data_IF_474942533251
#
_entry.id   IF_474942533251
#
_cell.length_a   1.000
_cell.length_b   1.000
_cell.length_c   1.000
_cell.angle_alpha   90.00
_cell.angle_beta   90.00
_cell.angle_gamma   90.00
#
_symmetry.space_group_name_H-M   'P 1'
#
loop_
_entity.id
_entity.type
_entity.pdbx_description
1 polymer ?
#
# COMPACT_ATOMS: atom_id res chain seq x y z
N UNK A 1 41.02 -39.42 48.34
CA UNK A 1 39.44 -39.10 48.30
C UNK A 1 39.02 -37.85 48.86
N UNK A 2 39.82 -36.58 49.44
CA UNK A 2 39.00 -35.32 49.29
C UNK A 2 39.41 -34.59 48.96
N UNK A 3 40.72 -34.34 47.91
CA UNK A 3 40.81 -33.60 46.79
C UNK A 3 39.80 -33.68 45.77
N UNK A 4 38.72 -35.08 45.33
CA UNK A 4 38.38 -35.50 44.16
C UNK A 4 37.16 -35.27 44.51
N UNK A 5 36.57 -35.50 46.00
CA UNK A 5 35.09 -34.72 46.36
C UNK A 5 35.10 -33.73 46.44
N UNK A 6 36.27 -32.81 46.71
CA UNK A 6 35.90 -31.04 46.52
C UNK A 6 35.85 -30.58 44.86
N UNK A 7 36.74 -31.42 44.17
CA UNK A 7 36.43 -31.09 42.34
C UNK A 7 35.03 -31.73 41.83
N UNK A 8 34.49 -32.66 42.44
CA UNK A 8 33.20 -33.30 41.83
C UNK A 8 32.25 -31.89 42.93
N UNK A 9 32.28 -31.52 43.94
CA UNK A 9 31.05 -30.26 44.61
C UNK A 9 31.30 -29.22 43.51
N UNK A 10 32.49 -28.46 43.31
CA UNK A 10 32.97 -27.67 42.31
C UNK A 10 32.57 -27.82 40.96
N UNK A 11 32.34 -28.90 40.43
CA UNK A 11 31.76 -29.18 39.41
C UNK A 11 30.32 -28.82 39.23
N UNK A 12 29.46 -29.44 40.62
CA UNK A 12 28.25 -28.97 40.46
C UNK A 12 27.88 -28.15 40.78
N UNK A 13 28.82 -27.23 41.77
CA UNK A 13 28.22 -25.91 41.93
C UNK A 13 28.14 -24.89 40.33
N UNK A 14 29.25 -25.05 39.42
CA UNK A 14 29.41 -24.41 38.73
C UNK A 14 28.18 -25.25 37.36
N UNK A 15 28.02 -26.38 37.46
CA UNK A 15 26.39 -26.56 36.97
C UNK A 15 25.34 -26.17 36.84
N UNK A 16 24.92 -25.66 38.54
CA UNK A 16 23.68 -25.32 39.06
C UNK A 16 24.23 -24.04 38.81
N UNK A 17 24.92 -22.92 38.74
CA UNK A 17 25.24 -21.85 38.14
C UNK A 17 24.91 -21.38 36.69
N UNK A 18 25.22 -22.93 35.70
CA UNK A 18 24.98 -22.81 34.30
C UNK A 18 23.38 -22.59 34.35
N UNK A 19 22.92 -23.79 34.92
CA UNK A 19 21.46 -23.59 34.92
C UNK A 19 20.81 -22.58 35.27
N UNK A 20 21.10 -22.21 36.58
CA UNK A 20 20.60 -20.84 36.96
C UNK A 20 20.27 -19.70 35.66
N UNK A 21 21.68 -19.50 34.94
CA UNK A 21 21.63 -18.72 34.10
C UNK A 21 21.15 -18.46 32.64
N UNK A 22 20.84 -19.78 32.53
CA UNK A 22 20.42 -20.56 31.45
C UNK A 22 18.45 -19.98 31.79
N UNK A 23 17.85 -20.25 32.87
CA UNK A 23 16.95 -20.65 33.23
C UNK A 23 16.49 -18.93 33.32
N UNK A 24 17.34 -18.23 33.55
CA UNK A 24 17.45 -16.46 33.93
C UNK A 24 17.12 -15.92 32.72
N UNK A 25 18.29 -16.18 31.80
CA UNK A 25 17.62 -15.57 30.29
C UNK A 25 16.42 -16.57 29.67
N UNK A 26 16.12 -17.79 30.17
CA UNK A 26 14.76 -17.71 29.53
C UNK A 26 13.90 -17.00 30.23
N UNK A 27 14.05 -16.89 31.55
CA UNK A 27 13.07 -16.03 31.79
C UNK A 27 12.26 -14.76 31.23
N UNK A 28 13.91 -14.11 31.46
CA UNK A 28 14.17 -12.78 30.16
C UNK A 28 13.31 -12.84 28.99
N UNK A 29 13.67 -13.56 28.59
CA UNK A 29 13.16 -13.55 27.15
C UNK A 29 11.49 -13.89 26.99
N UNK A 30 10.95 -15.24 27.77
CA UNK A 30 9.86 -15.32 27.97
C UNK A 30 8.84 -14.19 28.98
N UNK A 31 9.16 -13.48 29.77
CA UNK A 31 8.43 -12.47 29.69
C UNK A 31 8.68 -11.05 29.11
N UNK A 32 9.40 -10.98 27.93
CA UNK A 32 9.79 -10.10 27.51
C UNK A 32 10.23 -8.80 27.80
N UNK A 33 10.82 -9.05 28.89
CA UNK A 33 12.08 -8.29 29.85
C UNK A 33 12.41 -7.26 28.98
N UNK A 34 13.37 -7.32 27.65
CA UNK A 34 14.03 -7.02 27.06
C UNK A 34 13.32 -6.23 25.59
N UNK A 35 12.64 -6.73 25.08
CA UNK A 35 11.07 -6.29 24.13
C UNK A 35 10.80 -5.12 25.06
N UNK A 36 10.39 -4.83 26.43
CA UNK A 36 9.88 -3.74 27.46
C UNK A 36 10.68 -2.64 27.86
N UNK A 37 11.64 -3.10 27.50
CA UNK A 37 13.00 -2.19 28.11
C UNK A 37 13.67 -0.81 27.13
N UNK A 38 13.38 -1.92 25.57
CA UNK A 38 14.00 -0.99 24.21
C UNK A 38 12.47 -0.75 23.64
N UNK A 39 11.48 -1.41 24.16
CA UNK A 39 9.87 -0.35 23.67
C UNK A 39 10.65 1.34 23.78
N UNK A 40 9.89 1.60 22.13
CA UNK A 40 9.87 3.15 22.73
C UNK A 40 7.83 3.84 22.45
N UNK A 41 7.84 5.07 23.02
CA UNK A 41 6.27 5.10 23.20
C UNK A 41 5.92 5.43 22.03
N UNK A 42 4.92 4.63 20.96
CA UNK A 42 4.42 4.95 20.30
C UNK A 42 3.65 6.19 19.96
N UNK A 43 3.37 6.82 21.15
CA UNK A 43 2.67 7.79 21.20
C UNK A 43 3.89 9.37 21.29
N UNK A 44 5.16 9.13 21.50
CA UNK A 44 6.41 10.00 22.03
C UNK A 44 7.22 9.80 20.79
N UNK A 45 7.86 8.68 20.57
CA UNK A 45 8.78 8.30 19.96
C UNK A 45 8.65 7.97 18.14
N UNK A 46 7.50 7.93 17.92
CA UNK A 46 6.91 7.61 16.31
C UNK A 46 6.39 8.56 16.09
N UNK A 47 7.54 8.90 14.99
CA UNK A 47 7.96 9.65 13.94
C UNK A 47 7.37 8.90 12.58
N UNK A 48 6.50 8.99 11.85
CA UNK A 48 6.22 8.50 10.39
C UNK A 48 7.24 9.69 9.63
N UNK A 49 7.86 9.23 8.32
CA UNK A 49 8.26 10.06 7.51
C UNK A 49 8.21 11.08 7.30
N UNK A 50 6.90 11.18 6.73
CA UNK A 50 5.75 12.29 6.88
C UNK A 50 4.82 12.95 8.09
N UNK A 51 5.54 12.86 9.19
CA UNK A 51 4.98 13.99 10.12
C UNK A 51 4.55 15.23 9.78
N UNK A 52 4.14 15.65 8.69
CA UNK A 52 4.08 16.85 8.32
C UNK A 52 3.31 17.38 8.14
N UNK A 53 2.22 18.89 8.47
CA UNK A 53 1.14 19.51 7.86
C UNK A 53 0.71 18.92 6.78
N UNK A 54 0.04 18.65 6.21
CA UNK A 54 -0.40 18.10 5.18
C UNK A 54 -1.38 19.49 4.32
N UNK A 55 -2.11 20.60 5.23
CA UNK A 55 -2.51 21.63 5.21
C UNK A 55 -1.23 23.06 4.84
N UNK A 56 -0.47 23.03 5.42
CA UNK A 56 1.04 23.64 4.75
C UNK A 56 1.59 23.53 3.67
N UNK A 57 1.88 21.96 3.32
CA UNK A 57 2.08 21.59 2.76
C UNK A 57 1.15 21.87 1.20
N UNK A 58 0.30 21.52 0.83
CA UNK A 58 -1.12 21.70 -0.22
C UNK A 58 -1.38 23.13 -0.38
N UNK A 59 -1.08 23.99 0.96
CA UNK A 59 -1.41 25.81 0.68
C UNK A 59 0.22 26.32 -0.24
N UNK A 60 1.36 25.37 0.32
CA UNK A 60 2.64 25.72 -0.50
C UNK A 60 2.36 25.36 -1.92
N UNK A 61 1.52 24.52 -2.37
CA UNK A 61 1.76 23.76 -3.39
C UNK A 61 0.80 24.96 -4.37
N UNK A 62 -0.67 24.98 -4.07
CA UNK A 62 -1.06 25.59 -4.98
C UNK A 62 -0.89 27.39 -4.32
N UNK A 63 0.05 27.76 -4.10
CA UNK A 63 0.68 28.92 -4.18
C UNK A 63 2.16 29.22 -4.96
N UNK A 64 2.48 27.91 -5.41
CA UNK A 64 3.69 27.57 -6.47
C UNK A 64 4.81 28.16 -5.24
N UNK A 65 5.04 28.20 -4.41
CA UNK A 65 5.45 28.17 -3.30
C UNK A 65 6.75 27.07 -3.30
N UNK A 66 7.72 27.11 -3.07
CA UNK A 66 9.09 25.96 -2.77
C UNK A 66 8.30 25.09 -1.60
N UNK A 67 8.41 24.02 -1.75
CA UNK A 67 8.12 22.60 -0.61
C UNK A 67 9.61 22.65 0.00
N UNK A 68 8.70 22.68 1.30
CA UNK A 68 9.50 22.79 2.65
C UNK A 68 10.57 21.54 3.00
N UNK A 69 9.15 20.29 2.17
CA UNK A 69 9.92 18.81 2.78
C UNK A 69 10.24 18.28 1.11
N UNK A 70 11.12 17.64 0.42
CA UNK A 70 11.17 16.62 -0.69
C UNK A 70 10.64 15.54 -0.79
N UNK A 71 9.93 15.54 -1.85
CA UNK A 71 9.52 13.98 -2.32
C UNK A 71 9.40 12.93 -1.84
N UNK A 72 9.47 12.04 -1.19
CA UNK A 72 10.06 10.86 -0.53
C UNK A 72 9.59 9.63 -1.49
N UNK A 73 8.57 9.72 -2.35
CA UNK A 73 7.88 8.87 -3.58
C UNK A 73 8.30 9.69 -4.82
N UNK A 74 9.03 8.79 -5.45
CA UNK A 74 8.86 9.29 -7.09
C UNK A 74 8.12 8.17 -8.00
N UNK A 75 6.94 9.18 -8.85
CA UNK A 75 5.80 8.66 -9.67
C UNK A 75 6.21 8.91 -10.76
N UNK A 76 7.24 8.55 -11.74
CA UNK A 76 7.08 8.65 -13.54
C UNK A 76 6.84 8.06 -14.27
N UNK A 77 5.02 8.21 -13.92
CA UNK A 77 4.07 7.43 -14.85
C UNK A 77 3.44 7.72 -15.31
N UNK A 78 2.93 8.19 -16.50
CA UNK A 78 2.20 8.68 -17.35
C UNK A 78 0.71 8.13 -17.69
N UNK A 79 -0.36 9.26 -18.13
CA UNK A 79 -1.09 8.37 -18.56
C UNK A 79 -1.29 8.13 -19.80
N UNK A 80 -1.70 6.83 -20.26
CA UNK A 80 -1.74 6.07 -21.67
C UNK A 80 -3.05 6.30 -22.72
N UNK A 81 -4.18 6.58 -21.50
CA UNK A 81 -5.64 6.80 -21.60
C UNK A 81 -6.49 8.36 -20.54
N UNK A 82 -6.97 8.70 -22.04
CA UNK A 82 -8.19 9.55 -21.00
C UNK A 82 -9.69 8.66 -21.46
N UNK A 83 -10.40 8.39 -20.73
CA UNK A 83 -11.76 7.66 -21.01
C UNK A 83 -12.61 8.70 -21.99
N UNK A 84 -12.31 10.23 -21.22
CA UNK A 84 -13.31 11.24 -22.20
C UNK A 84 -15.00 11.38 -20.93
N UNK A 85 -15.05 10.37 -20.63
CA UNK A 85 -16.35 9.79 -20.19
C UNK A 85 -17.06 11.82 -19.20
N UNK A 86 -15.51 12.12 -18.53
CA UNK A 86 -16.00 12.98 -17.61
C UNK A 86 -15.95 14.41 -18.06
N UNK A 87 -15.87 14.41 -19.39
CA UNK A 87 -14.92 15.57 -20.19
C UNK A 87 -16.27 17.00 -20.34
N UNK A 88 -17.49 16.21 -20.25
CA UNK A 88 -18.53 16.93 -20.68
C UNK A 88 -19.65 17.05 -19.67
N UNK A 89 -19.40 16.94 -18.49
CA UNK A 89 -20.29 16.63 -16.91
C UNK A 89 -19.41 17.70 -16.41
N UNK A 90 -20.84 18.53 -15.46
CA UNK A 90 -20.51 20.15 -14.82
C UNK A 90 -20.81 19.59 -13.15
N UNK A 91 -21.14 18.57 -12.98
CA UNK A 91 -21.29 18.46 -11.67
C UNK A 91 -21.48 16.81 -11.56
N UNK A 92 -20.27 16.12 -10.62
CA UNK A 92 -20.89 14.75 -10.36
C UNK A 92 -20.87 14.72 -8.74
N UNK A 93 -22.07 13.75 -8.33
CA UNK A 93 -22.47 13.55 -7.37
C UNK A 93 -22.00 12.58 -6.84
N UNK A 94 -21.60 11.39 -7.19
CA UNK A 94 -20.45 10.34 -7.16
C UNK A 94 -19.68 10.10 -8.00
N UNK A 95 -18.31 9.64 -7.56
CA UNK A 95 -17.41 9.11 -8.51
C UNK A 95 -17.08 7.68 -7.79
N UNK A 96 -17.18 6.57 -8.38
CA UNK A 96 -16.94 4.88 -8.38
C UNK A 96 -15.53 4.83 -8.81
N UNK A 97 -14.59 4.91 -7.96
CA UNK A 97 -13.03 4.49 -8.63
C UNK A 97 -13.07 2.87 -8.32
N UNK A 98 -12.95 2.20 -9.23
CA UNK A 98 -12.54 0.54 -9.26
C UNK A 98 -11.02 0.53 -9.38
N UNK A 99 -10.22 0.27 -8.77
CA UNK A 99 -8.74 -0.62 -8.87
C UNK A 99 -9.16 -2.02 -9.32
N UNK A 100 -9.29 -2.46 -10.45
CA UNK A 100 -9.24 -3.71 -11.38
C UNK A 100 -8.00 -3.92 -11.15
N UNK A 101 -7.99 -5.37 -12.14
CA UNK A 101 -6.55 -5.75 -12.95
C UNK A 101 -6.84 -5.95 -13.95
N UNK A 102 -5.84 -6.10 -14.76
CA UNK A 102 -5.40 -6.09 -16.82
C UNK A 102 -6.51 -6.98 -17.03
N UNK A 103 -6.75 -8.37 -16.54
CA UNK A 103 -7.21 -9.51 -16.74
C UNK A 103 -8.73 -9.83 -16.18
N UNK A 104 -9.19 -8.84 -15.14
CA UNK A 104 -10.53 -9.30 -14.56
C UNK A 104 -11.35 -8.64 -15.63
N UNK A 105 -11.85 -9.12 -16.82
CA UNK A 105 -12.69 -8.42 -17.53
C UNK A 105 -14.43 -8.77 -17.47
N UNK A 106 -14.40 -10.21 -16.69
CA UNK A 106 -15.55 -10.49 -16.46
C UNK A 106 -15.82 -9.62 -15.04
N UNK A 107 -14.98 -9.43 -14.25
CA UNK A 107 -15.26 -8.67 -12.41
C UNK A 107 -15.59 -7.28 -13.38
N UNK A 108 -15.20 -6.68 -14.38
CA UNK A 108 -15.68 -5.10 -14.97
C UNK A 108 -17.00 -5.24 -15.47
N UNK A 109 -17.52 -6.20 -15.80
CA UNK A 109 -18.90 -6.61 -16.32
C UNK A 109 -19.61 -6.58 -15.64
N UNK A 110 -19.28 -7.64 -14.34
CA UNK A 110 -20.12 -8.12 -13.24
C UNK A 110 -20.51 -6.71 -12.45
N UNK A 111 -19.60 -5.50 -12.22
CA UNK A 111 -19.51 -4.19 -11.72
C UNK A 111 -20.51 -3.42 -12.58
N UNK A 112 -20.38 -3.03 -13.55
CA UNK A 112 -21.31 -2.50 -14.53
C UNK A 112 -22.66 -2.66 -14.61
N UNK A 113 -22.91 -4.02 -14.60
CA UNK A 113 -24.34 -4.90 -14.42
C UNK A 113 -24.61 -4.61 -13.38
N UNK A 114 -24.03 -4.04 -12.05
CA UNK A 114 -24.50 -4.93 -10.77
C UNK A 114 -24.36 -2.96 -9.92
N UNK A 115 -23.64 -2.66 -9.03
CA UNK A 115 -23.56 -1.59 -8.29
C UNK A 115 -23.06 -0.40 -8.69
N UNK A 116 -21.79 -0.74 -10.25
CA UNK A 116 -21.69 0.59 -11.23
C UNK A 116 -21.98 0.90 -12.09
N UNK A 117 -23.47 0.24 -11.75
CA UNK A 117 -24.83 1.23 -12.70
C UNK A 117 -25.00 2.91 -12.77
N UNK A 118 -24.34 3.27 -13.81
CA UNK A 118 -24.93 5.05 -13.19
C UNK A 118 -25.82 5.75 -13.23
N UNK A 119 -27.20 4.83 -14.34
CA UNK A 119 -28.37 5.42 -13.99
C UNK A 119 -29.55 5.32 -12.68
N UNK A 120 -28.62 6.24 -12.14
CA UNK A 120 -29.18 6.73 -10.53
C UNK A 120 -30.02 8.25 -10.74
N UNK A 121 -31.59 7.40 -10.74
CA UNK A 121 -32.18 8.78 -10.99
C UNK A 121 -32.16 10.00 -10.10
N UNK A 122 -32.27 11.30 -10.89
CA UNK A 122 -31.52 12.57 -10.42
C UNK A 122 -30.26 12.67 -9.99
N UNK A 123 -29.30 12.13 -9.83
CA UNK A 123 -27.83 12.05 -9.59
C UNK A 123 -27.16 11.70 -10.79
N UNK A 124 -26.22 11.86 -10.95
CA UNK A 124 -24.90 12.07 -11.84
C UNK A 124 -23.87 10.96 -11.38
N UNK A 125 -24.09 10.00 -11.15
CA UNK A 125 -22.73 9.00 -10.69
C UNK A 125 -22.24 8.71 -12.09
N UNK A 126 -20.04 8.26 -11.93
CA UNK A 126 -19.71 8.10 -12.98
C UNK A 126 -18.64 7.22 -12.02
N UNK A 127 -18.53 5.62 -12.70
CA UNK A 127 -17.60 4.74 -12.71
C UNK A 127 -16.72 4.83 -13.53
N UNK A 128 -15.50 4.89 -13.19
CA UNK A 128 -13.97 4.31 -13.84
C UNK A 128 -13.24 3.77 -13.21
N UNK A 129 -12.44 2.42 -14.03
CA UNK A 129 -11.58 1.20 -13.74
C UNK A 129 -10.04 1.86 -14.33
N UNK A 130 -9.43 2.00 -13.12
CA UNK A 130 -7.95 2.01 -13.15
C UNK A 130 -7.06 0.85 -13.46
N UNK A 131 -6.33 0.94 -14.39
CA UNK A 131 -5.37 -0.35 -14.91
C UNK A 131 -4.00 -0.04 -14.91
N UNK A 132 -2.89 -0.43 -14.90
CA UNK A 132 -1.63 -0.45 -15.39
C UNK A 132 -1.61 -1.24 -16.75
N UNK A 133 -0.66 -1.73 -17.11
CA UNK A 133 -0.27 -2.53 -18.40
C UNK A 133 0.03 -4.00 -17.75
N UNK A 134 0.29 -5.05 -18.68
CA UNK A 134 0.76 -6.17 -18.60
C UNK A 134 2.15 -6.48 -18.86
N UNK A 135 3.01 -5.40 -18.78
CA UNK A 135 4.59 -5.63 -19.78
C UNK A 135 5.41 -6.18 -20.34
N UNK A 136 4.29 -6.89 -20.86
CA UNK A 136 4.45 -7.83 -22.17
C UNK A 136 4.37 -7.22 -23.59
N UNK A 137 5.34 -6.83 -24.68
CA UNK A 137 5.56 -6.82 -25.98
C UNK A 137 4.04 -7.49 -26.62
N UNK A 138 2.84 -6.92 -27.39
CA UNK A 138 2.13 -7.60 -27.87
C UNK A 138 1.05 -8.83 -27.01
N UNK A 139 1.09 -8.23 -26.04
CA UNK A 139 0.03 -9.15 -25.21
C UNK A 139 -1.63 -8.80 -25.53
N UNK A 140 -1.90 -10.23 -25.55
CA UNK A 140 -3.35 -10.97 -26.02
C UNK A 140 -4.28 -10.06 -25.46
N UNK A 141 -3.83 -10.03 -24.09
CA UNK A 141 -4.15 -9.03 -22.76
C UNK A 141 -5.13 -7.72 -22.85
N UNK A 142 -3.46 -7.39 -23.08
CA UNK A 142 -3.53 -5.41 -23.87
C UNK A 142 -4.56 -5.38 -25.07
N UNK A 143 -4.64 -6.45 -26.44
CA UNK A 143 -5.58 -5.85 -27.46
C UNK A 143 -6.69 -6.60 -26.60
N UNK A 144 -7.03 -7.14 -25.71
CA UNK A 144 -8.64 -7.38 -25.05
C UNK A 144 -9.08 -6.09 -24.56
N UNK A 145 -8.04 -5.51 -23.72
CA UNK A 145 -8.12 -4.03 -23.03
C UNK A 145 -8.51 -3.08 -23.67
N UNK A 146 -7.86 -2.73 -25.20
CA UNK A 146 -8.03 -2.17 -26.10
C UNK A 146 -9.29 -2.08 -26.66
N UNK A 147 -9.67 -3.40 -27.08
CA UNK A 147 -11.61 -3.49 -27.48
C UNK A 147 -12.34 -2.68 -26.36
N UNK A 148 -12.28 -3.51 -25.02
CA UNK A 148 -12.76 -3.57 -23.84
C UNK A 148 -12.82 -1.69 -23.56
N UNK A 149 -11.86 -0.49 -23.46
CA UNK A 149 -11.80 0.90 -23.12
C UNK A 149 -12.49 1.46 -24.78
N UNK A 150 -12.82 0.88 -26.01
CA UNK A 150 -12.91 1.44 -27.23
C UNK A 150 -14.68 0.95 -27.00
N UNK A 151 -15.49 -0.31 -26.12
CA UNK A 151 -16.47 -0.06 -26.18
C UNK A 151 -17.24 0.79 -25.34
N UNK A 152 -16.42 0.85 -23.57
CA UNK A 152 -17.32 1.02 -22.78
C UNK A 152 -16.75 2.68 -22.22
N UNK A 153 -15.56 2.99 -22.70
CA UNK A 153 -15.11 4.62 -22.30
C UNK A 153 -14.95 4.67 -21.14
N UNK A 154 -14.95 3.75 -20.30
CA UNK A 154 -14.28 3.80 -18.58
C UNK A 154 -13.59 3.08 -18.31
N UNK A 155 -12.19 2.59 -18.74
CA UNK A 155 -11.01 2.41 -18.30
C UNK A 155 -9.72 3.53 -18.32
N UNK A 156 -8.98 3.76 -17.16
CA UNK A 156 -7.69 5.17 -17.09
C UNK A 156 -6.93 3.72 -16.94
N UNK A 157 -5.79 3.84 -18.12
CA UNK A 157 -4.44 3.35 -18.17
C UNK A 157 -3.59 4.33 -18.14
N UNK A 158 -2.12 3.26 -17.23
CA UNK A 158 -1.02 4.07 -16.96
C UNK A 158 0.11 3.37 -17.33
N UNK A 159 1.40 3.93 -17.70
CA UNK A 159 1.95 3.13 -18.03
C UNK A 159 3.35 2.16 -17.11
N UNK A 160 2.66 1.75 -15.79
CA UNK A 160 3.37 1.03 -14.84
C UNK A 160 2.81 -0.44 -15.31
N UNK A 161 4.13 -1.61 -14.63
CA UNK A 161 3.68 -2.86 -14.72
C UNK A 161 2.54 -3.48 -13.87
N UNK A 162 1.13 -3.81 -14.19
CA UNK A 162 0.18 -4.06 -13.44
C UNK A 162 0.78 -5.24 -12.67
N UNK A 163 0.94 -5.36 -10.79
CA UNK A 163 1.23 -6.08 -9.98
C UNK A 163 0.37 -5.70 -8.92
N UNK A 164 0.42 -6.94 -8.11
CA UNK A 164 -0.35 -6.38 -6.86
C UNK A 164 0.53 -6.03 -5.59
N UNK A 165 2.11 -5.95 -6.18
CA UNK A 165 2.95 -4.62 -5.47
C UNK A 165 2.92 -3.66 -5.96
N UNK A 166 2.57 -2.64 -7.00
CA UNK A 166 2.17 -2.14 -7.45
C UNK A 166 0.89 -1.56 -7.25
N UNK A 167 -0.15 -2.28 -6.54
CA UNK A 167 -1.54 -1.13 -5.70
C UNK A 167 -1.49 0.08 -5.50
N UNK A 168 -0.51 0.33 -4.97
CA UNK A 168 -0.37 1.97 -3.91
C UNK A 168 0.25 2.81 -5.40
N UNK A 169 0.72 2.48 -6.26
CA UNK A 169 1.06 3.29 -8.06
C UNK A 169 -0.33 3.81 -8.49
N UNK A 170 -1.50 1.89 -8.57
CA UNK A 170 -2.72 2.45 -9.32
C UNK A 170 -3.82 3.08 -7.87
N UNK A 171 -3.26 3.22 -6.73
CA UNK A 171 -4.26 4.07 -5.73
C UNK A 171 -3.92 5.43 -6.44
N UNK A 172 -2.59 5.85 -6.49
CA UNK A 172 -2.42 7.37 -6.81
C UNK A 172 -2.29 8.04 -7.90
N UNK A 173 -2.83 6.90 -8.97
CA UNK A 173 -3.13 7.54 -10.13
C UNK A 173 -4.64 7.71 -9.96
N UNK A 174 -5.14 6.83 -9.39
CA UNK A 174 -6.84 7.44 -9.19
C UNK A 174 -7.08 8.15 -8.45
N UNK A 175 -5.98 9.23 -7.41
CA UNK A 175 -6.48 10.79 -7.11
C UNK A 175 -5.74 11.65 -7.46
N UNK A 176 -5.09 11.36 -8.82
CA UNK A 176 -3.97 12.22 -9.86
C UNK A 176 -4.89 12.34 -10.92
N UNK A 177 -5.47 11.71 -11.17
CA UNK A 177 -6.49 11.85 -12.70
C UNK A 177 -7.45 12.66 -12.39
#
# INVERSE_FOLDING_TARGET
NLKVSNNVKMKRKYLKYMLCVLVLWYLYNYFGIGDYLHASSFKNDFHYPLDVDVRELVNEVLTNQKLTVTPINYYPYSFLSNSGKCSNVEKIDLMIVVKSAKDHFGHRDAIRKTYGNEDVPGRTVKILFFLGVDGKTKSDVQRQIDREMAEFHDIIQMDFVDNYYNNTIKTMMSFRW
#
